data_IF_136189418943
#
_entry.id   IF_136189418943
#
_cell.length_a   1.000
_cell.length_b   1.000
_cell.length_c   1.000
_cell.angle_alpha   90.00
_cell.angle_beta   90.00
_cell.angle_gamma   90.00
#
_symmetry.space_group_name_H-M   'P 1'
#
loop_
_entity.id
_entity.type
_entity.pdbx_description
1 polymer ?
#
# COMPACT_ATOMS: atom_id res chain seq x y z
N UNK A 1 13.93 -0.78 18.04
CA UNK A 1 14.41 -0.43 16.03
C UNK A 1 13.09 -1.20 15.44
N UNK A 2 12.80 -0.82 14.75
CA UNK A 2 11.62 -1.46 13.85
C UNK A 2 12.28 -2.37 12.70
N UNK A 3 11.36 -4.05 13.07
CA UNK A 3 12.03 -4.78 12.23
C UNK A 3 11.21 -5.59 11.55
N UNK A 4 10.88 -5.63 10.13
CA UNK A 4 9.38 -6.01 9.61
C UNK A 4 9.69 -7.56 9.69
N UNK A 5 10.65 -7.93 9.80
CA UNK A 5 11.11 -9.22 9.27
C UNK A 5 11.21 -10.16 10.93
N UNK A 6 10.87 -9.51 12.32
CA UNK A 6 10.99 -9.70 13.65
C UNK A 6 9.54 -10.48 13.95
N UNK A 7 9.95 -11.92 14.51
CA UNK A 7 9.09 -12.63 14.94
C UNK A 7 8.71 -11.43 16.25
N UNK A 8 9.32 -10.94 17.13
CA UNK A 8 8.72 -10.06 18.26
C UNK A 8 8.07 -8.97 17.67
N UNK A 9 6.52 -9.02 18.43
CA UNK A 9 5.37 -8.01 18.17
C UNK A 9 6.16 -6.49 18.20
N UNK A 10 7.12 -5.80 19.23
CA UNK A 10 7.65 -4.86 19.72
C UNK A 10 8.37 -4.64 18.95
N UNK A 11 8.82 -5.56 17.98
CA UNK A 11 9.94 -4.78 16.92
C UNK A 11 9.45 -4.73 15.84
N UNK A 12 8.11 -6.10 15.44
CA UNK A 12 7.81 -5.72 14.18
C UNK A 12 6.20 -4.49 14.22
N UNK A 13 5.90 -4.29 15.10
CA UNK A 13 4.97 -2.83 15.65
C UNK A 13 5.39 -1.79 16.09
N UNK A 14 5.89 -0.90 15.20
CA UNK A 14 6.39 0.26 15.49
C UNK A 14 5.36 1.66 15.82
N UNK A 15 5.40 2.23 16.48
CA UNK A 15 4.02 3.21 16.32
C UNK A 15 4.84 4.23 15.74
N UNK A 16 5.77 4.73 16.16
CA UNK A 16 6.98 5.02 15.18
C UNK A 16 6.83 5.63 13.30
N UNK A 17 7.32 4.44 13.07
CA UNK A 17 6.93 3.66 11.60
C UNK A 17 5.21 3.73 11.33
N UNK A 18 4.09 3.35 12.38
CA UNK A 18 3.05 3.56 11.49
C UNK A 18 2.78 5.03 11.33
N UNK A 19 3.23 6.01 12.37
CA UNK A 19 3.44 7.60 12.02
C UNK A 19 3.44 7.58 10.95
N UNK A 20 5.36 7.55 10.70
CA UNK A 20 5.78 7.89 9.29
C UNK A 20 5.14 7.45 8.12
N UNK A 21 4.79 6.08 8.00
CA UNK A 21 3.98 5.47 7.25
C UNK A 21 2.61 5.78 6.74
N UNK A 22 1.65 6.45 7.94
CA UNK A 22 0.44 7.55 7.81
C UNK A 22 0.93 9.00 7.05
N UNK A 23 1.96 9.57 7.59
CA UNK A 23 2.25 10.86 7.53
C UNK A 23 3.01 11.04 5.97
N UNK A 24 3.28 9.82 5.41
CA UNK A 24 3.72 9.61 4.00
C UNK A 24 2.77 9.42 2.79
N UNK A 25 1.88 8.67 3.63
CA UNK A 25 0.79 8.55 2.55
C UNK A 25 0.11 9.49 2.37
N UNK A 26 -0.14 10.58 3.39
CA UNK A 26 -1.03 11.53 3.15
C UNK A 26 -0.36 12.81 2.12
N UNK A 27 0.77 13.16 2.56
CA UNK A 27 1.47 13.67 1.68
C UNK A 27 1.77 13.32 0.24
N UNK A 28 0.94 12.11 0.25
CA UNK A 28 1.30 11.38 -1.34
C UNK A 28 -0.47 11.16 -1.71
N UNK A 29 -0.76 11.54 -1.59
CA UNK A 29 -2.69 11.08 -1.68
C UNK A 29 -2.83 11.52 -2.96
N UNK A 30 -2.59 12.50 -3.26
CA UNK A 30 -2.88 13.18 -4.65
C UNK A 30 -1.58 13.26 -5.41
N UNK A 31 -0.99 12.72 -5.17
CA UNK A 31 0.23 12.02 -6.02
C UNK A 31 -0.26 11.13 -6.98
N UNK A 32 -0.89 10.85 -8.65
CA UNK A 32 -1.08 9.99 -9.18
C UNK A 32 0.01 9.56 -9.56
N UNK A 33 0.99 10.18 -10.09
CA UNK A 33 1.87 9.17 -10.57
C UNK A 33 2.84 8.28 -10.00
N UNK A 34 2.74 8.46 -8.41
CA UNK A 34 3.39 7.78 -7.37
C UNK A 34 2.15 5.90 -7.01
N UNK A 35 0.71 6.79 -7.49
CA UNK A 35 -0.31 5.72 -7.18
C UNK A 35 -0.29 4.56 -8.70
N UNK A 36 -0.27 5.47 -9.72
CA UNK A 36 0.03 4.48 -11.02
C UNK A 36 1.17 3.39 -10.99
N UNK A 37 2.24 3.79 -10.07
CA UNK A 37 3.67 3.47 -10.27
C UNK A 37 3.21 2.15 -9.21
N UNK A 38 2.46 2.39 -7.90
CA UNK A 38 2.02 1.56 -7.07
C UNK A 38 0.85 0.34 -7.66
N UNK A 39 -0.04 0.99 -8.15
CA UNK A 39 -0.86 0.13 -8.92
C UNK A 39 -0.38 -0.84 -10.36
N UNK A 40 0.73 -0.24 -10.76
CA UNK A 40 1.43 -1.41 -11.68
C UNK A 40 2.41 -2.20 -11.09
N UNK A 41 2.94 -1.99 -10.03
CA UNK A 41 3.50 -2.81 -9.18
C UNK A 41 3.07 -3.87 -8.45
N UNK A 42 1.85 -3.76 -7.89
CA UNK A 42 0.67 -4.42 -7.90
C UNK A 42 -0.13 -5.69 -8.94
N UNK A 43 0.07 -4.86 -10.65
CA UNK A 43 0.16 -6.13 -11.11
C UNK A 43 0.66 -7.55 -11.76
N UNK A 44 2.32 -7.24 -11.44
CA UNK A 44 3.53 -7.91 -10.91
C UNK A 44 3.01 -9.27 -9.89
N UNK A 45 1.85 -9.20 -8.69
CA UNK A 45 1.32 -10.04 -7.92
C UNK A 45 2.67 -10.49 -7.14
N UNK A 46 3.60 -9.68 -6.96
CA UNK A 46 4.99 -10.04 -5.80
C UNK A 46 4.70 -8.84 -4.38
N UNK A 47 3.73 -8.58 -4.52
CA UNK A 47 3.14 -8.05 -3.09
C UNK A 47 3.73 -6.26 -3.11
N UNK A 48 3.33 -5.81 -1.76
CA UNK A 48 3.68 -4.22 -2.04
C UNK A 48 4.16 -4.53 -0.21
N UNK A 49 4.74 -3.06 -0.58
CA UNK A 49 5.07 -2.36 1.33
C UNK A 49 4.30 -1.91 2.16
N UNK A 50 4.08 -1.89 3.26
CA UNK A 50 3.01 -1.42 4.04
C UNK A 50 2.83 0.08 3.50
N UNK A 51 4.23 0.76 3.48
CA UNK A 51 4.23 2.69 2.71
C UNK A 51 3.46 2.24 1.36
N UNK A 52 3.40 1.62 0.60
CA UNK A 52 2.98 1.43 -0.69
C UNK A 52 1.46 1.09 -0.59
N UNK A 53 1.10 0.10 0.24
CA UNK A 53 -0.15 -0.17 0.78
C UNK A 53 -1.40 1.10 1.56
N UNK A 54 -0.03 2.27 2.32
CA UNK A 54 -0.47 3.29 2.89
C UNK A 54 -1.19 4.13 1.84
N UNK A 55 -0.30 4.11 0.89
CA UNK A 55 -0.65 5.40 0.16
C UNK A 55 -1.99 5.13 -0.62
N UNK A 56 -2.06 4.16 -1.34
CA UNK A 56 -3.13 3.45 -1.85
C UNK A 56 -4.32 3.78 -0.76
N UNK A 57 -4.01 3.46 0.54
CA UNK A 57 -5.82 3.89 1.01
C UNK A 57 -5.70 4.87 1.40
N UNK A 58 -4.85 5.81 1.16
CA UNK A 58 -5.23 7.08 1.59
C UNK A 58 -5.75 7.73 0.29
N UNK A 59 -5.59 7.27 -1.09
CA UNK A 59 -6.13 7.67 -2.35
C UNK A 59 -7.63 7.87 -1.78
N UNK A 60 -7.77 9.38 -2.66
CA UNK A 60 -8.97 9.71 -2.68
C UNK A 60 -9.93 9.67 -4.49
N UNK A 61 -8.53 9.50 -5.46
CA UNK A 61 -9.15 9.70 -6.57
C UNK A 61 -9.88 8.53 -7.28
N UNK A 62 -11.12 9.28 -7.81
CA UNK A 62 -12.40 7.83 -7.78
C UNK A 62 -11.67 7.01 -8.80
N UNK A 63 -11.19 7.55 -9.60
CA UNK A 63 -10.81 6.70 -10.85
C UNK A 63 -10.04 5.70 -10.58
N UNK A 64 -8.93 5.72 -10.10
CA UNK A 64 -7.74 5.34 -9.48
C UNK A 64 -8.35 4.45 -7.90
N UNK A 65 -9.39 4.87 -7.43
CA UNK A 65 -9.75 3.62 -6.35
C UNK A 65 -10.41 2.53 -7.07
N UNK A 66 -11.30 3.01 -8.20
CA UNK A 66 -11.85 1.91 -8.99
C UNK A 66 -10.91 0.75 -10.10
N UNK A 67 -10.02 0.99 -10.43
CA UNK A 67 -8.70 0.09 -11.14
C UNK A 67 -8.13 -0.38 -10.03
N UNK A 68 -8.13 -0.06 -8.78
CA UNK A 68 -7.39 -0.61 -7.40
C UNK A 68 -8.40 -1.94 -7.23
N UNK A 69 -9.99 -1.76 -7.33
CA UNK A 69 -11.16 -2.85 -7.01
C UNK A 69 -10.82 -3.80 -8.28
N UNK A 70 -10.82 -3.19 -9.21
CA UNK A 70 -10.78 -4.38 -10.75
C UNK A 70 -9.57 -5.20 -10.64
N UNK A 71 -8.19 -4.33 -10.15
CA UNK A 71 -7.62 -5.17 -10.10
C UNK A 71 -7.40 -6.06 -9.00
N UNK A 72 -7.73 -5.61 -7.80
CA UNK A 72 -8.37 -7.09 -6.42
C UNK A 72 -8.90 -7.63 -6.85
N UNK A 73 -9.79 -7.69 -7.98
CA UNK A 73 -11.16 -8.78 -8.46
C UNK A 73 -10.22 -9.53 -9.53
N UNK A 74 -9.18 -8.97 -10.03
CA UNK A 74 -8.92 -10.10 -10.82
C UNK A 74 -7.76 -11.00 -9.98
N UNK A 75 -6.80 -10.13 -9.36
CA UNK A 75 -6.06 -11.63 -8.46
C UNK A 75 -6.74 -12.11 -8.15
N UNK A 76 -7.94 -12.05 -7.33
CA UNK A 76 -8.83 -12.96 -6.68
C UNK A 76 -8.87 -14.07 -7.84
N UNK A 77 -9.73 -13.75 -8.26
CA UNK A 77 -10.24 -14.97 -9.96
C UNK A 77 -8.94 -15.48 -10.03
N UNK A 78 -7.53 -14.78 -9.65
CA UNK A 78 -6.50 -15.59 -10.46
C UNK A 78 -6.03 -17.05 -9.67
N UNK A 79 -6.34 -16.84 -8.32
CA UNK A 79 -5.78 -17.38 -7.44
C UNK A 79 -7.05 -18.20 -6.38
N UNK A 80 -8.28 -18.20 -6.73
CA UNK A 80 -9.33 -18.64 -6.30
C UNK A 80 -10.42 -18.96 -6.74
#
# INVERSE_FOLDING_TARGET
>A
MYNPKSLKAEEFISDEEIRETLDYAEKNKDNTELVDQIIEKARLRKGLSHREASVLLACENEEKIKEIFDLAQQIKKDFY
#
